data_IF_836315377843
#
_entry.id   IF_836315377843
#
_cell.length_a   1.000
_cell.length_b   1.000
_cell.length_c   1.000
_cell.angle_alpha   90.00
_cell.angle_beta   90.00
_cell.angle_gamma   90.00
#
_symmetry.space_group_name_H-M   'P 1'
#
loop_
_entity.id
_entity.type
_entity.pdbx_description
1 polymer ?
#
# COMPACT_ATOMS: atom_id res chain seq x y z
N UNK A 1 -50.61 -48.42 32.62
CA UNK A 1 -50.64 -47.36 32.51
C UNK A 1 -49.92 -46.21 32.13
N UNK A 2 -49.69 -46.48 30.70
CA UNK A 2 -48.84 -45.48 29.83
C UNK A 2 -48.83 -44.21 30.06
N UNK A 3 -47.45 -43.77 30.03
CA UNK A 3 -46.78 -42.33 30.05
C UNK A 3 -45.76 -42.31 28.88
N UNK A 4 -46.03 -41.91 27.82
CA UNK A 4 -44.99 -41.70 26.39
C UNK A 4 -44.93 -40.53 26.84
N UNK A 5 -43.52 -40.26 27.21
CA UNK A 5 -42.62 -38.89 26.90
C UNK A 5 -42.50 -38.77 25.42
N UNK A 6 -42.71 -37.51 24.80
CA UNK A 6 -42.42 -37.14 23.66
C UNK A 6 -41.62 -36.01 24.04
N UNK A 7 -40.16 -36.58 23.54
CA UNK A 7 -38.89 -35.92 23.68
C UNK A 7 -39.19 -35.09 22.03
N UNK A 8 -39.50 -33.65 21.67
CA UNK A 8 -39.29 -33.10 20.88
C UNK A 8 -37.88 -32.55 20.61
N UNK A 9 -38.10 -32.86 19.01
CA UNK A 9 -36.77 -32.28 18.70
C UNK A 9 -36.35 -30.96 18.92
N UNK A 10 -35.91 -30.34 19.26
CA UNK A 10 -35.43 -28.79 19.22
C UNK A 10 -33.75 -28.28 18.86
N UNK A 11 -33.50 -29.42 18.08
CA UNK A 11 -32.34 -29.58 17.41
C UNK A 11 -31.90 -28.98 15.60
N UNK A 12 -33.12 -28.72 15.50
CA UNK A 12 -33.39 -28.06 14.15
C UNK A 12 -33.04 -26.60 13.73
N UNK A 13 -33.17 -25.85 14.80
CA UNK A 13 -33.29 -24.27 15.06
C UNK A 13 -31.89 -23.32 14.96
N UNK A 14 -30.68 -23.77 14.97
CA UNK A 14 -29.18 -23.14 14.86
C UNK A 14 -28.86 -23.56 13.34
N UNK A 15 -29.30 -23.67 12.31
CA UNK A 15 -28.85 -23.67 11.27
C UNK A 15 -28.47 -22.40 10.11
N UNK A 16 -28.94 -21.48 10.84
CA UNK A 16 -29.38 -20.41 9.79
C UNK A 16 -29.59 -18.88 10.21
N UNK A 17 -28.48 -18.64 11.35
CA UNK A 17 -28.02 -17.30 11.18
C UNK A 17 -26.72 -17.13 10.29
N UNK A 18 -27.42 -16.33 9.91
CA UNK A 18 -26.62 -15.46 8.31
C UNK A 18 -24.64 -15.29 8.87
N UNK A 19 -24.17 -16.29 8.33
CA UNK A 19 -22.50 -16.25 8.75
C UNK A 19 -22.00 -14.56 9.18
N UNK A 20 -21.67 -13.69 9.89
CA UNK A 20 -20.55 -12.56 9.89
C UNK A 20 -20.09 -12.50 8.73
N UNK A 21 -20.32 -11.36 7.79
CA UNK A 21 -19.16 -11.38 7.13
C UNK A 21 -17.87 -11.57 7.19
N UNK A 22 -16.65 -12.48 7.25
CA UNK A 22 -15.38 -12.08 7.60
C UNK A 22 -15.07 -10.95 7.68
N UNK A 23 -14.38 -10.66 8.84
CA UNK A 23 -13.53 -9.74 9.18
C UNK A 23 -12.83 -8.75 8.19
N UNK A 24 -13.67 -7.83 7.25
CA UNK A 24 -13.22 -7.03 6.13
C UNK A 24 -11.53 -6.89 6.25
N UNK A 25 -10.77 -7.86 5.38
CA UNK A 25 -9.09 -8.01 5.52
C UNK A 25 -8.36 -6.76 4.90
N UNK A 26 -8.36 -5.98 5.71
CA UNK A 26 -7.77 -4.54 5.17
C UNK A 26 -5.96 -5.28 4.75
N UNK A 27 -5.99 -5.17 3.31
CA UNK A 27 -4.31 -4.96 2.46
C UNK A 27 -3.65 -4.26 2.89
N UNK A 28 -2.76 -4.34 3.57
CA UNK A 28 -1.53 -4.00 3.57
C UNK A 28 -0.35 -3.84 3.12
N UNK A 29 0.23 -3.18 2.58
CA UNK A 29 1.63 -3.34 2.04
C UNK A 29 3.01 -4.10 2.98
N UNK A 30 3.18 -4.98 2.20
CA UNK A 30 3.92 -6.34 2.74
C UNK A 30 5.38 -5.63 3.05
N UNK A 31 5.71 -4.70 1.47
CA UNK A 31 6.90 -4.81 1.73
C UNK A 31 7.66 -3.31 2.62
N UNK A 32 6.29 -2.62 3.12
CA UNK A 32 7.12 -1.40 3.76
C UNK A 32 7.83 -1.84 4.68
N UNK A 33 8.12 -2.75 5.76
CA UNK A 33 9.38 -2.97 6.40
C UNK A 33 10.43 -3.31 6.07
N UNK A 34 10.47 -4.07 4.74
CA UNK A 34 11.81 -4.04 3.77
C UNK A 34 12.26 -3.03 3.32
N UNK A 35 11.74 -1.63 3.06
CA UNK A 35 12.27 -0.94 2.59
C UNK A 35 12.33 0.28 3.72
N UNK A 36 11.67 0.27 4.46
CA UNK A 36 11.88 1.02 5.91
C UNK A 36 13.49 0.77 6.49
N UNK A 37 13.79 -0.52 6.38
CA UNK A 37 15.13 -1.00 6.94
C UNK A 37 16.05 -0.97 5.60
N UNK A 38 15.68 -0.63 4.46
CA UNK A 38 16.44 -0.07 3.60
C UNK A 38 16.89 1.09 4.00
N UNK A 39 15.92 1.72 4.27
CA UNK A 39 15.95 3.47 4.28
C UNK A 39 17.11 3.76 5.51
N UNK A 40 16.61 2.57 6.97
CA UNK A 40 17.21 3.31 7.90
C UNK A 40 18.87 2.67 7.60
N UNK A 41 19.22 0.98 7.07
CA UNK A 41 20.95 1.22 6.42
C UNK A 41 21.34 1.97 5.83
N UNK A 42 20.62 2.65 4.73
CA UNK A 42 21.63 3.14 4.03
C UNK A 42 21.79 4.71 4.49
N UNK A 43 20.81 5.43 5.26
CA UNK A 43 21.66 6.39 6.46
C UNK A 43 22.35 6.26 7.41
N UNK A 44 22.26 5.06 8.15
CA UNK A 44 23.52 4.57 8.87
C UNK A 44 24.59 4.15 7.99
N UNK A 45 24.89 3.68 7.40
CA UNK A 45 25.86 3.50 6.22
C UNK A 45 26.66 4.82 6.08
N UNK A 46 25.65 5.92 5.58
CA UNK A 46 26.58 7.31 5.28
C UNK A 46 26.57 7.64 6.59
N UNK A 47 26.07 7.92 7.43
CA UNK A 47 26.54 8.37 9.04
C UNK A 47 27.95 7.84 9.44
N UNK A 48 28.17 6.12 9.25
CA UNK A 48 29.26 5.58 9.57
C UNK A 48 30.27 6.43 8.70
N UNK A 49 30.15 6.62 7.43
CA UNK A 49 31.29 6.51 6.34
C UNK A 49 32.14 7.92 6.58
N UNK A 50 30.79 9.08 6.60
CA UNK A 50 31.35 10.00 7.37
C UNK A 50 31.90 10.10 8.91
N UNK A 51 31.40 9.77 9.62
CA UNK A 51 32.38 9.69 10.85
C UNK A 51 33.89 8.86 10.87
N UNK A 52 33.52 8.18 10.09
CA UNK A 52 35.03 7.35 9.64
C UNK A 52 36.33 7.99 9.32
N UNK A 53 35.58 8.39 7.92
CA UNK A 53 36.21 9.82 7.65
C UNK A 53 37.15 10.80 7.99
N UNK A 54 36.21 11.65 8.84
CA UNK A 54 36.52 12.80 9.87
C UNK A 54 37.49 12.09 11.14
N UNK A 55 37.49 10.92 11.56
CA UNK A 55 37.83 10.42 12.14
C UNK A 55 38.98 9.77 11.91
N UNK A 56 39.40 9.44 10.52
CA UNK A 56 40.65 9.17 10.10
C UNK A 56 41.31 10.28 9.37
N UNK A 57 40.85 11.58 9.61
CA UNK A 57 41.38 12.46 9.17
C UNK A 57 42.25 13.69 10.75
N UNK A 58 41.46 13.01 11.77
CA UNK A 58 41.88 13.48 12.76
C UNK A 58 40.91 15.03 13.11
N UNK A 59 40.24 15.09 12.17
CA UNK A 59 39.27 16.41 12.16
C UNK A 59 37.87 16.27 12.52
N UNK A 60 37.74 15.21 13.49
CA UNK A 60 36.42 15.06 13.84
C UNK A 60 36.11 16.23 15.61
N UNK A 61 35.26 17.24 14.99
CA UNK A 61 35.06 17.79 15.69
C UNK A 61 33.23 17.57 15.86
N UNK A 62 32.65 18.38 17.48
CA UNK A 62 31.51 18.48 18.05
C UNK A 62 30.45 18.73 17.08
N UNK A 63 30.67 20.11 16.09
CA UNK A 63 29.52 20.65 15.07
C UNK A 63 29.86 19.83 13.92
N UNK A 64 30.50 19.22 13.74
CA UNK A 64 30.87 18.27 12.26
C UNK A 64 30.05 17.33 12.37
N UNK A 65 29.60 16.05 13.54
CA UNK A 65 29.55 15.15 14.11
C UNK A 65 27.88 15.44 13.91
N UNK A 66 27.46 16.82 14.61
CA UNK A 66 26.12 17.19 14.75
C UNK A 66 25.89 17.03 13.00
N UNK A 67 26.44 18.01 12.20
CA UNK A 67 26.37 18.23 10.40
C UNK A 67 26.01 16.94 9.77
N UNK A 68 26.73 15.45 10.37
CA UNK A 68 26.42 14.39 9.79
C UNK A 68 25.13 13.81 10.15
N UNK A 69 24.96 13.72 11.73
CA UNK A 69 23.94 13.41 12.29
C UNK A 69 22.55 13.68 11.30
N UNK A 70 22.53 15.46 11.08
CA UNK A 70 21.35 16.43 10.21
C UNK A 70 21.46 15.34 8.96
N UNK A 71 22.77 15.06 8.47
CA UNK A 71 22.31 14.60 7.08
C UNK A 71 21.90 13.64 6.77
N UNK A 72 22.18 12.61 7.88
CA UNK A 72 22.24 11.25 8.00
C UNK A 72 20.86 11.53 8.37
N UNK A 73 20.16 11.83 9.58
CA UNK A 73 18.54 12.49 9.27
C UNK A 73 17.71 12.77 8.61
N UNK A 74 18.25 13.93 7.95
CA UNK A 74 17.70 14.64 6.21
C UNK A 74 17.24 13.19 5.34
N UNK A 75 18.43 12.47 4.92
CA UNK A 75 18.58 11.53 4.09
C UNK A 75 17.53 10.41 4.71
N UNK A 76 17.42 9.76 6.09
CA UNK A 76 15.91 9.39 6.27
C UNK A 76 15.15 9.64 6.07
N UNK A 77 14.59 11.01 6.52
CA UNK A 77 13.10 11.46 6.29
C UNK A 77 12.88 11.67 4.85
N UNK A 78 13.84 11.64 3.98
CA UNK A 78 13.33 11.94 2.31
C UNK A 78 13.38 10.32 1.90
N UNK A 79 14.25 9.34 2.32
CA UNK A 79 14.26 7.51 2.05
C UNK A 79 12.60 7.10 2.57
N UNK A 80 11.81 7.94 3.82
CA UNK A 80 11.31 7.06 4.64
C UNK A 80 9.46 6.47 3.55
N UNK A 81 9.90 5.77 3.53
CA UNK A 81 8.79 4.93 2.71
C UNK A 81 7.28 5.34 3.30
N UNK A 82 6.07 5.58 2.40
CA UNK A 82 5.16 6.08 2.53
C UNK A 82 4.00 4.69 2.90
N UNK A 83 3.13 4.90 3.63
CA UNK A 83 2.29 3.21 4.26
C UNK A 83 1.21 3.15 3.31
N UNK A 84 0.85 2.18 2.30
CA UNK A 84 -0.24 2.53 1.98
C UNK A 84 -1.36 1.04 2.43
N UNK A 85 -2.22 1.32 2.67
CA UNK A 85 -3.42 0.22 3.32
C UNK A 85 -4.76 0.71 2.00
N UNK A 86 -5.30 -0.39 2.08
CA UNK A 86 -6.84 -0.29 1.59
C UNK A 86 -7.38 -1.60 1.95
N UNK A 87 -8.96 -0.92 2.36
CA UNK A 87 -10.01 -1.68 2.80
C UNK A 87 -11.34 -1.56 1.73
N UNK A 88 -12.51 -2.20 2.26
CA UNK A 88 -13.43 -1.98 1.43
C UNK A 88 -13.87 -0.37 1.05
N UNK A 89 -14.01 -0.16 -0.17
CA UNK A 89 -14.41 1.76 -0.30
C UNK A 89 -13.38 2.52 -0.36
N UNK A 90 -12.33 2.58 0.21
CA UNK A 90 -11.58 3.18 1.10
C UNK A 90 -10.07 2.92 0.38
N UNK A 91 -9.26 3.62 0.63
CA UNK A 91 -7.57 3.51 0.31
C UNK A 91 -7.15 4.55 1.08
N UNK A 92 -5.82 4.61 2.11
CA UNK A 92 -4.91 5.43 2.51
C UNK A 92 -3.37 5.23 2.33
N UNK A 93 -3.00 6.84 2.42
CA UNK A 93 -1.56 6.59 1.96
C UNK A 93 -0.87 7.47 3.55
N UNK A 94 -0.32 6.95 4.43
CA UNK A 94 0.19 7.58 5.54
C UNK A 94 1.54 7.73 5.27
N UNK A 95 2.12 8.78 5.03
CA UNK A 95 3.34 9.50 4.97
C UNK A 95 3.88 9.55 6.50
N UNK A 96 5.08 10.67 6.55
CA UNK A 96 6.12 10.96 7.61
C UNK A 96 4.28 12.08 8.63
N UNK A 97 4.43 12.72 7.77
CA UNK A 97 3.77 13.61 8.43
C UNK A 97 2.00 14.29 8.04
N UNK A 98 1.27 13.61 7.32
CA UNK A 98 0.00 13.46 6.63
C UNK A 98 -0.67 11.67 6.40
N UNK A 99 -1.63 11.58 7.06
CA UNK A 99 -2.36 10.45 6.50
C UNK A 99 -3.15 11.05 5.24
N UNK A 100 -3.37 10.49 4.10
CA UNK A 100 -4.72 10.94 3.57
C UNK A 100 -5.51 9.87 3.09
N UNK A 101 -6.26 9.66 3.22
CA UNK A 101 -7.20 8.63 2.87
C UNK A 101 -8.40 9.41 1.64
N UNK A 102 -8.62 8.43 0.51
CA UNK A 102 -9.67 8.71 -0.44
C UNK A 102 -10.52 7.36 -0.82
N UNK A 103 -12.08 8.06 -1.06
CA UNK A 103 -12.94 6.91 -1.04
C UNK A 103 -12.74 6.17 -2.44
N UNK A 104 -12.43 4.63 -2.33
CA UNK A 104 -12.59 3.70 -3.86
C UNK A 104 -13.24 3.80 -4.37
N UNK A 105 -14.49 3.51 -3.41
CA UNK A 105 -16.14 3.40 -3.93
C UNK A 105 -17.10 4.43 -4.77
N UNK A 106 -16.15 6.00 -4.97
CA UNK A 106 -16.77 6.97 -5.17
C UNK A 106 -15.51 8.15 -5.86
N UNK A 107 -14.98 7.29 -6.81
CA UNK A 107 -13.65 7.82 -7.06
C UNK A 107 -14.46 8.81 -8.28
N UNK A 108 -13.88 9.82 -8.84
CA UNK A 108 -14.25 10.84 -9.77
C UNK A 108 -12.81 10.73 -10.76
N UNK A 109 -11.90 10.84 -10.58
CA UNK A 109 -10.37 10.52 -11.41
C UNK A 109 -9.61 10.14 -10.73
N UNK A 110 -8.83 9.27 -11.71
CA UNK A 110 -7.42 8.27 -11.53
C UNK A 110 -6.74 9.11 -12.66
N UNK A 111 -5.28 9.78 -12.08
CA UNK A 111 -4.12 10.36 -13.19
C UNK A 111 -3.13 9.58 -12.85
N UNK A 112 -2.47 9.35 -13.90
CA UNK A 112 -0.61 8.75 -13.75
C UNK A 112 -0.20 10.15 -14.26
N UNK A 113 0.96 10.91 -13.35
CA UNK A 113 1.82 11.30 -13.17
C UNK A 113 2.94 11.13 -14.09
N UNK A 114 3.38 11.39 -15.09
CA UNK A 114 4.39 10.76 -16.09
C UNK A 114 5.56 11.79 -15.54
N UNK A 115 6.41 11.45 -14.56
CA UNK A 115 7.80 11.66 -13.77
C UNK A 115 8.97 11.14 -13.78
N UNK A 116 9.83 12.04 -13.58
CA UNK A 116 11.45 11.12 -12.68
C UNK A 116 10.52 9.94 -11.96
N UNK A 117 9.27 10.52 -10.60
CA UNK A 117 8.50 9.27 -9.73
C UNK A 117 7.44 9.27 -10.75
N UNK A 118 6.80 7.68 -11.28
CA UNK A 118 5.78 7.70 -11.91
C UNK A 118 4.61 7.84 -10.34
N UNK A 119 3.49 8.84 -10.60
CA UNK A 119 2.77 9.16 -9.18
C UNK A 119 1.08 8.42 -9.85
N UNK A 120 0.38 7.69 -8.74
CA UNK A 120 -1.08 7.59 -9.37
C UNK A 120 -1.88 8.68 -7.93
N UNK A 121 -2.60 9.92 -9.10
CA UNK A 121 -3.34 10.44 -8.25
C UNK A 121 -4.76 9.91 -8.57
N UNK A 122 -5.71 9.47 -7.30
CA UNK A 122 -6.80 9.04 -7.05
C UNK A 122 -7.24 10.47 -5.90
N UNK A 123 -8.47 10.63 -6.60
CA UNK A 123 -9.50 12.00 -5.87
C UNK A 123 -10.88 11.23 -6.13
N UNK A 124 -11.88 11.42 -5.16
CA UNK A 124 -12.92 11.10 -4.60
C UNK A 124 -14.10 12.28 -5.17
N UNK A 125 -15.08 11.82 -4.87
CA UNK A 125 -16.30 12.83 -4.58
C UNK A 125 -16.20 13.80 -4.00
N UNK A 126 -15.74 13.89 -2.90
CA UNK A 126 -15.25 14.90 -1.64
C UNK A 126 -14.37 15.54 -1.79
N UNK A 127 -13.91 15.52 -3.01
CA UNK A 127 -12.53 16.69 -3.22
C UNK A 127 -10.95 15.75 -2.54
N UNK A 128 -10.74 14.68 -1.79
CA UNK A 128 -10.26 13.82 -1.12
C UNK A 128 -8.91 13.57 -2.07
N UNK A 129 -8.08 13.54 -1.90
CA UNK A 129 -6.99 12.84 -2.82
C UNK A 129 -5.77 12.44 -2.33
N UNK A 130 -5.63 11.25 -2.96
CA UNK A 130 -4.64 10.30 -2.63
C UNK A 130 -3.33 10.07 -3.27
N UNK A 131 -1.55 10.63 -3.34
CA UNK A 131 -1.11 9.79 -4.23
C UNK A 131 -0.10 8.60 -4.08
N UNK A 132 0.13 7.81 -4.80
CA UNK A 132 0.50 6.54 -4.64
C UNK A 132 1.76 6.18 -5.59
N UNK A 133 2.73 5.71 -5.48
CA UNK A 133 3.61 5.18 -5.99
C UNK A 133 3.00 3.87 -6.53
N UNK A 134 2.44 3.72 -8.13
CA UNK A 134 2.03 2.24 -9.13
C UNK A 134 2.82 1.35 -8.66
N UNK A 135 3.68 1.36 -8.20
CA UNK A 135 5.19 0.28 -7.78
C UNK A 135 4.37 -0.24 -6.56
N UNK A 136 4.20 0.28 -5.71
CA UNK A 136 3.17 -0.56 -4.59
C UNK A 136 2.02 -1.43 -5.03
N UNK A 137 1.45 -0.94 -5.87
CA UNK A 137 0.27 -1.87 -6.44
C UNK A 137 0.89 -3.08 -7.07
N UNK A 138 1.48 -2.95 -7.60
CA UNK A 138 2.44 -3.84 -8.61
C UNK A 138 3.23 -5.07 -7.31
N UNK A 139 3.75 -4.26 -6.83
CA UNK A 139 4.12 -5.21 -5.40
C UNK A 139 3.55 -6.24 -4.89
N UNK A 140 2.18 -5.65 -4.58
CA UNK A 140 0.90 -6.11 -3.61
C UNK A 140 -0.53 -6.11 -4.38
N UNK A 141 -0.30 -7.25 -4.87
CA UNK A 141 -1.30 -7.48 -6.07
C UNK A 141 -3.06 -7.46 -5.04
N UNK A 142 -3.54 -8.20 -3.64
CA UNK A 142 -4.69 -7.80 -3.51
C UNK A 142 -4.75 -6.19 -3.27
N UNK A 143 -3.85 -5.36 -3.16
CA UNK A 143 -4.10 -3.78 -2.74
C UNK A 143 -4.52 -3.28 -4.67
N UNK A 144 -4.21 -3.75 -5.32
CA UNK A 144 -4.60 -3.82 -6.55
C UNK A 144 -5.63 -3.94 -6.85
N UNK A 145 -6.04 -5.58 -6.77
CA UNK A 145 -7.25 -6.18 -6.82
C UNK A 145 -8.68 -5.12 -6.56
N UNK A 146 -8.27 -4.99 -4.95
CA UNK A 146 -9.34 -3.89 -4.40
C UNK A 146 -9.26 -2.84 -5.00
N UNK A 147 -8.64 -1.65 -5.07
CA UNK A 147 -8.27 -0.78 -5.90
C UNK A 147 -9.36 -0.82 -7.40
N UNK A 148 -9.01 -2.05 -8.07
CA UNK A 148 -9.79 -2.40 -9.39
C UNK A 148 -11.27 -2.36 -9.54
N UNK A 149 -11.48 -2.97 -8.29
CA UNK A 149 -12.76 -3.57 -8.20
C UNK A 149 -13.57 -2.34 -8.28
N UNK A 150 -13.28 -1.57 -6.97
CA UNK A 150 -13.62 -0.01 -6.08
C UNK A 150 -13.89 1.19 -7.63
N UNK A 151 -12.88 0.79 -8.59
CA UNK A 151 -13.03 1.66 -9.47
C UNK A 151 -13.78 1.73 -10.66
N UNK A 152 -14.00 -0.06 -10.85
CA UNK A 152 -14.90 -0.58 -11.84
C UNK A 152 -16.36 -0.33 -11.51
N UNK A 153 -16.49 -0.16 -10.08
CA UNK A 153 -17.59 0.16 -8.80
C UNK A 153 -18.17 1.38 -9.14
N UNK A 154 -17.33 2.39 -9.11
CA UNK A 154 -17.31 3.79 -9.32
C UNK A 154 -17.82 4.28 -10.93
N UNK A 155 -17.21 3.41 -11.75
CA UNK A 155 -17.60 3.63 -13.28
C UNK A 155 -18.86 3.33 -13.43
N UNK A 156 -19.04 1.93 -13.28
CA UNK A 156 -20.90 1.68 -13.44
C UNK A 156 -21.50 2.30 -12.62
N UNK A 157 -21.03 3.24 -11.90
CA UNK A 157 -22.13 4.55 -11.45
C UNK A 157 -22.35 6.05 -11.79
N UNK A 158 -21.71 6.02 -12.88
CA UNK A 158 -21.01 6.50 -13.45
C UNK A 158 -20.03 8.34 -12.95
N UNK A 159 -19.97 7.78 -11.13
CA UNK A 159 -18.81 8.86 -10.63
C UNK A 159 -17.56 8.99 -11.00
N UNK A 160 -16.66 8.13 -12.26
CA UNK A 160 -15.21 8.40 -12.23
C UNK A 160 -15.20 8.58 -14.15
N UNK A 161 -15.17 9.96 -14.02
CA UNK A 161 -15.22 10.74 -15.38
C UNK A 161 -13.94 10.84 -15.76
N UNK A 162 -12.76 10.25 -15.61
CA UNK A 162 -11.43 9.91 -16.08
C UNK A 162 -10.70 9.21 -15.59
N UNK A 163 -9.82 8.28 -16.33
CA UNK A 163 -8.92 7.65 -14.94
C UNK A 163 -8.66 6.16 -15.88
N UNK A 164 -9.41 5.69 -16.51
CA UNK A 164 -10.10 4.09 -17.26
C UNK A 164 -8.49 4.07 -18.00
N UNK A 165 -7.65 4.88 -18.71
CA UNK A 165 -6.69 4.42 -19.36
C UNK A 165 -5.66 4.51 -18.56
N UNK A 166 -5.12 4.91 -17.26
CA UNK A 166 -4.71 5.55 -16.34
C UNK A 166 -4.44 3.88 -15.86
N UNK A 167 -6.05 3.58 -15.30
CA UNK A 167 -5.94 2.21 -14.68
C UNK A 167 -5.44 1.04 -15.52
N UNK A 168 -5.78 1.37 -16.94
CA UNK A 168 -5.23 0.34 -17.67
C UNK A 168 -4.09 0.03 -18.07
N UNK A 169 -3.36 1.51 -18.21
CA UNK A 169 -1.81 1.17 -18.02
C UNK A 169 -1.30 0.33 -16.55
N UNK A 170 -1.62 0.62 -15.49
CA UNK A 170 -1.60 0.07 -14.17
C UNK A 170 -1.04 -1.55 -14.14
N UNK A 171 -3.15 -1.67 -14.68
CA UNK A 171 -3.15 -3.26 -14.92
C UNK A 171 -2.21 -4.29 -16.23
N UNK A 172 -2.12 -3.54 -17.14
CA UNK A 172 -0.78 -3.88 -18.03
C UNK A 172 0.68 -4.22 -17.84
N UNK A 173 1.18 -3.02 -16.77
CA UNK A 173 2.09 -3.20 -15.99
C UNK A 173 2.12 -4.53 -15.03
N UNK A 174 0.86 -4.38 -14.11
CA UNK A 174 1.21 -5.79 -13.25
C UNK A 174 1.63 -7.31 -14.01
N UNK A 175 0.23 -7.12 -14.99
CA UNK A 175 0.35 -8.50 -15.62
C UNK A 175 1.75 -9.08 -16.29
N UNK A 176 2.45 -7.69 -16.65
CA UNK A 176 3.84 -8.66 -17.20
C UNK A 176 4.70 -8.22 -16.25
N UNK A 177 4.91 -7.99 -15.30
CA UNK A 177 5.55 -7.86 -14.11
C UNK A 177 5.16 -9.09 -13.82
N UNK A 178 3.99 -9.84 -13.36
CA UNK A 178 3.28 -10.90 -13.01
C UNK A 178 3.74 -12.13 -13.97
N UNK A 179 3.92 -12.16 -15.15
CA UNK A 179 4.46 -12.87 -16.18
C UNK A 179 5.91 -12.92 -16.42
N UNK A 180 6.76 -12.03 -15.96
CA UNK A 180 8.03 -11.98 -15.64
C UNK A 180 8.64 -12.61 -14.25
N UNK A 181 7.92 -12.70 -13.58
CA UNK A 181 8.54 -13.57 -12.36
C UNK A 181 7.73 -14.71 -12.27
N UNK A 182 6.48 -14.96 -12.86
CA UNK A 182 6.33 -16.73 -13.17
C UNK A 182 7.63 -17.57 -14.57
N UNK A 183 7.85 -16.48 -15.11
CA UNK A 183 8.91 -16.89 -15.99
C UNK A 183 10.18 -17.68 -15.27
N UNK A 184 10.41 -17.01 -14.93
CA UNK A 184 11.91 -16.99 -13.64
C UNK A 184 11.84 -17.67 -12.77
N UNK A 185 10.55 -18.07 -11.70
CA UNK A 185 10.33 -18.75 -11.04
C UNK A 185 10.43 -20.49 -12.22
N UNK A 186 9.93 -20.47 -12.80
CA UNK A 186 9.86 -21.95 -14.29
C UNK A 186 10.99 -21.86 -14.81
N UNK A 187 12.04 -21.47 -14.43
CA UNK A 187 13.49 -21.69 -15.14
C UNK A 187 13.80 -21.88 -16.94
N UNK A 188 12.69 -21.47 -17.00
CA UNK A 188 13.04 -20.81 -18.93
C UNK A 188 13.42 -19.22 -19.08
N UNK A 189 14.69 -19.15 -19.05
CA UNK A 189 15.45 -18.63 -19.80
C UNK A 189 15.93 -18.84 -20.91
#
# INVERSE_FOLDING_TARGET
MERRTEGRDDTRAAVDAPASPPPTEVAHDRRWAQDLRSSIRCSAALLALLLVIDWGAGTLTPPRATLWVTLALLLFLVLHPTRVAAGEGWLSSRGLLRTRRVRTDHLVSVRCLDGVAQRLVLRDTSGASVEIDPRVLVANPPLWHRLDEDARASALRGSLTCGATALRRVSERIDRETAMTVFKVSGMD
#
